data_IF_003853892540
#
_entry.id   IF_003853892540
#
_cell.length_a   1.000
_cell.length_b   1.000
_cell.length_c   1.000
_cell.angle_alpha   90.00
_cell.angle_beta   90.00
_cell.angle_gamma   90.00
#
_symmetry.space_group_name_H-M   'P 1'
#
loop_
_entity.id
_entity.type
_entity.pdbx_description
1 polymer ?
#
# COMPACT_ATOMS: atom_id res chain seq x y z
N UNK A 1 11.38 -7.80 -19.64
CA UNK A 1 10.82 -6.88 -19.01
C UNK A 1 9.97 -7.73 -17.95
N UNK A 2 10.10 -8.51 -16.64
CA UNK A 2 9.10 -8.99 -16.26
C UNK A 2 8.04 -8.45 -15.52
N UNK A 3 6.84 -8.58 -15.92
CA UNK A 3 6.03 -8.16 -15.39
C UNK A 3 5.60 -8.62 -13.70
N UNK A 4 5.79 -7.95 -12.89
CA UNK A 4 6.14 -8.02 -11.45
C UNK A 4 4.32 -8.26 -10.64
N UNK A 5 3.65 -7.87 -11.60
CA UNK A 5 2.22 -7.73 -11.65
C UNK A 5 1.66 -8.13 -12.46
N UNK A 6 1.12 -9.34 -12.91
CA UNK A 6 0.64 -9.42 -14.55
C UNK A 6 -1.09 -9.17 -14.50
N UNK A 7 -1.70 -8.90 -13.50
CA UNK A 7 -3.05 -8.83 -13.56
C UNK A 7 -3.65 -7.49 -13.21
N UNK A 8 -2.27 -6.39 -12.88
CA UNK A 8 -2.36 -5.13 -12.87
C UNK A 8 -2.28 -4.25 -13.34
N UNK A 9 -3.15 -4.21 -14.73
CA UNK A 9 -3.01 -2.83 -15.85
C UNK A 9 -3.34 -1.77 -15.65
N UNK A 10 -1.92 -1.32 -15.40
CA UNK A 10 -1.87 0.07 -15.88
C UNK A 10 -2.95 1.04 -16.77
N UNK A 11 -3.51 1.64 -15.70
CA UNK A 11 -4.64 2.59 -16.61
C UNK A 11 -5.82 2.20 -16.49
N UNK A 12 -6.54 0.93 -15.97
CA UNK A 12 -7.15 0.49 -15.69
C UNK A 12 -7.97 0.94 -14.63
N UNK A 13 -9.12 0.64 -13.99
CA UNK A 13 -9.73 0.62 -12.55
C UNK A 13 -9.16 -0.62 -11.79
N UNK A 14 -7.94 -0.11 -10.88
CA UNK A 14 -7.95 -1.14 -8.94
C UNK A 14 -8.57 -2.02 -9.29
N UNK A 15 -8.14 -3.20 -9.28
CA UNK A 15 -9.18 -4.54 -8.98
C UNK A 15 -9.60 -4.68 -7.68
N UNK A 16 -10.01 -5.39 -7.08
CA UNK A 16 -10.46 -5.36 -5.92
C UNK A 16 -10.56 -7.41 -5.18
N UNK A 17 -9.77 -6.94 -4.30
CA UNK A 17 -9.57 -8.33 -4.12
C UNK A 17 -9.43 -8.21 -2.46
N UNK A 18 -10.13 -8.85 -1.43
CA UNK A 18 -10.69 -9.57 -0.28
C UNK A 18 -9.26 -8.95 0.31
N UNK A 19 -9.33 -8.48 1.33
CA UNK A 19 -7.66 -8.60 2.50
C UNK A 19 -8.45 -8.00 4.30
N UNK A 20 -7.83 -8.78 4.85
CA UNK A 20 -8.35 -8.19 6.25
C UNK A 20 -7.33 -7.61 6.48
N UNK A 21 -7.63 -6.49 7.28
CA UNK A 21 -7.50 -5.29 7.86
C UNK A 21 -6.97 -5.78 9.58
N UNK A 22 -5.46 -5.31 9.58
CA UNK A 22 -4.39 -5.64 10.55
C UNK A 22 -5.11 -4.92 12.19
N UNK A 23 -5.68 -4.16 11.93
CA UNK A 23 -5.65 -3.75 13.80
C UNK A 23 -7.29 -4.28 14.24
N UNK A 24 -8.32 -4.51 13.49
CA UNK A 24 -9.13 -5.44 13.80
C UNK A 24 -9.81 -6.24 13.41
N UNK A 25 -9.04 -7.14 12.83
CA UNK A 25 -8.99 -8.26 11.68
C UNK A 25 -10.59 -8.36 10.62
N UNK A 26 -10.91 -7.39 10.45
CA UNK A 26 -11.51 -7.15 9.32
C UNK A 26 -11.67 -7.55 7.98
N UNK A 27 -12.43 -8.45 7.80
CA UNK A 27 -12.76 -8.64 5.97
C UNK A 27 -13.28 -7.92 5.40
N UNK A 28 -12.57 -7.47 4.42
CA UNK A 28 -12.97 -6.19 3.24
C UNK A 28 -12.08 -5.82 2.03
N UNK A 29 -13.04 -5.59 0.78
CA UNK A 29 -12.87 -5.32 -0.04
C UNK A 29 -11.61 -4.53 -0.41
N UNK A 30 -10.35 -4.64 -0.84
CA UNK A 30 -9.41 -3.21 -1.00
C UNK A 30 -9.62 -2.47 -1.54
N UNK A 31 -10.46 -2.48 -1.99
CA UNK A 31 -11.35 -1.10 -2.90
C UNK A 31 -11.93 0.00 -2.09
N UNK A 32 -12.25 -0.59 -0.29
CA UNK A 32 -12.72 0.39 0.70
C UNK A 32 -11.72 1.10 1.15
N UNK A 33 -10.45 0.37 1.13
CA UNK A 33 -9.45 1.51 1.80
C UNK A 33 -8.86 2.17 0.97
N UNK A 34 -9.66 2.64 -0.63
CA UNK A 34 -9.08 3.49 -1.63
C UNK A 34 -10.63 4.27 -2.06
N UNK A 35 -10.63 5.25 -0.95
CA UNK A 35 -11.83 6.25 -0.96
C UNK A 35 -11.44 7.29 -2.09
N UNK A 36 -12.48 7.50 -3.01
CA UNK A 36 -12.39 9.08 -3.78
C UNK A 36 -12.58 10.17 -3.17
N UNK A 37 -11.40 10.39 -2.15
CA UNK A 37 -11.13 11.80 -1.60
C UNK A 37 -10.26 12.50 -1.60
N UNK A 38 -9.88 12.78 -3.25
CA UNK A 38 -8.75 13.42 -3.51
C UNK A 38 -7.15 13.06 -2.81
N UNK A 39 -6.98 11.90 -2.15
CA UNK A 39 -6.00 11.69 -1.97
C UNK A 39 -4.87 10.30 -3.09
N UNK A 40 -3.86 10.98 -3.43
CA UNK A 40 -3.08 9.55 -4.00
C UNK A 40 -3.00 8.64 -2.93
N UNK A 41 -3.14 7.08 -3.53
CA UNK A 41 -2.61 6.08 -2.82
C UNK A 41 -1.31 4.98 -3.36
N UNK A 42 -0.27 5.16 -2.09
CA UNK A 42 0.77 4.09 -2.88
C UNK A 42 0.42 2.64 -2.30
N UNK A 43 -0.18 1.29 -2.87
CA UNK A 43 -0.65 0.24 -2.19
C UNK A 43 0.81 -0.64 -2.66
N UNK A 44 1.60 -1.03 -1.67
CA UNK A 44 2.99 -1.53 -1.14
C UNK A 44 2.45 -3.05 -0.97
N UNK A 45 2.22 -4.03 -1.72
CA UNK A 45 2.37 -5.52 -1.78
C UNK A 45 3.46 -5.93 -1.51
N UNK A 46 3.76 -6.14 -0.14
CA UNK A 46 5.66 -6.02 0.59
C UNK A 46 5.95 -7.50 0.81
N UNK A 47 4.89 -8.40 0.50
CA UNK A 47 5.49 -10.21 0.60
C UNK A 47 4.94 -10.09 2.18
N UNK A 48 5.57 -11.68 2.56
CA UNK A 48 5.88 -11.59 4.04
C UNK A 48 6.57 -10.96 4.45
N UNK A 49 6.01 -10.39 5.49
CA UNK A 49 7.81 -9.61 6.51
C UNK A 49 8.29 -10.09 7.35
N UNK A 50 7.97 -11.71 7.47
CA UNK A 50 8.78 -13.13 8.22
C UNK A 50 10.17 -13.06 7.21
N UNK A 51 9.99 -13.03 6.39
CA UNK A 51 11.01 -13.15 5.82
C UNK A 51 11.83 -12.12 5.53
N UNK A 52 13.37 -11.88 5.79
CA UNK A 52 14.34 -10.78 6.08
C UNK A 52 14.42 -9.88 4.83
N UNK A 53 14.17 -10.74 3.53
CA UNK A 53 14.14 -9.87 2.41
C UNK A 53 12.61 -8.83 1.86
N UNK A 54 11.60 -9.41 2.32
CA UNK A 54 11.04 -8.36 2.48
C UNK A 54 10.74 -7.31 3.44
N UNK A 55 10.99 -8.01 4.67
CA UNK A 55 11.11 -6.52 5.50
C UNK A 55 12.34 -5.76 5.22
N UNK A 56 13.15 -5.81 4.85
CA UNK A 56 14.04 -5.25 4.60
C UNK A 56 13.79 -4.01 3.54
N UNK A 57 13.33 -4.64 2.32
CA UNK A 57 12.65 -3.76 1.56
C UNK A 57 11.33 -3.28 1.47
N UNK A 58 11.11 -3.12 2.54
CA UNK A 58 9.51 -2.75 3.08
C UNK A 58 10.13 -1.62 4.21
N UNK A 59 11.02 -1.72 4.93
CA UNK A 59 11.72 -0.18 5.70
C UNK A 59 12.52 0.23 4.50
N UNK A 60 13.39 -0.12 3.77
CA UNK A 60 13.87 0.79 2.42
C UNK A 60 12.83 1.41 1.91
N UNK A 61 11.75 1.00 1.67
CA UNK A 61 11.04 2.13 1.18
C UNK A 61 10.34 2.92 1.51
N UNK A 62 9.80 2.77 2.81
CA UNK A 62 9.17 3.39 4.32
C UNK A 62 10.46 4.99 4.39
N UNK A 63 11.74 4.51 4.24
CA UNK A 63 12.12 5.35 4.59
C UNK A 63 12.78 6.47 3.35
N UNK A 64 12.35 6.07 1.97
CA UNK A 64 12.70 6.36 0.91
C UNK A 64 11.43 7.83 0.81
N UNK A 65 10.48 7.11 1.12
CA UNK A 65 8.86 7.58 1.04
C UNK A 65 8.64 8.88 1.78
N UNK A 66 9.21 8.88 3.19
CA UNK A 66 9.36 9.47 4.05
C UNK A 66 10.61 10.36 4.53
N UNK A 67 11.72 10.23 3.59
CA UNK A 67 12.88 11.51 3.11
C UNK A 67 12.54 12.59 3.50
N UNK A 68 13.29 13.49 3.63
CA UNK A 68 13.38 14.76 3.45
C UNK A 68 12.85 15.07 1.93
N UNK A 69 13.57 14.80 1.06
CA UNK A 69 13.52 14.79 -0.24
C UNK A 69 12.33 14.01 -1.04
N UNK A 70 11.46 12.92 0.01
CA UNK A 70 10.99 12.10 -0.88
C UNK A 70 9.60 12.51 -1.28
N UNK A 71 8.91 11.58 -1.51
CA UNK A 71 7.55 11.96 -2.22
C UNK A 71 6.35 12.54 -1.50
N UNK A 72 6.75 12.16 0.16
CA UNK A 72 5.76 12.15 1.27
C UNK A 72 6.01 13.56 1.41
N UNK A 73 7.11 14.09 1.99
CA UNK A 73 7.38 14.98 2.55
C UNK A 73 7.42 16.54 1.24
N UNK A 74 7.76 15.69 0.56
CA UNK A 74 7.90 16.98 -1.11
C UNK A 74 6.44 17.67 -0.92
N UNK A 75 4.94 16.97 -0.98
CA UNK A 75 4.28 17.32 -1.27
C UNK A 75 3.15 17.28 -0.44
N UNK A 76 3.56 17.52 0.79
CA UNK A 76 2.70 17.31 2.26
C UNK A 76 3.56 18.67 2.77
N UNK A 77 2.45 19.89 2.76
CA UNK A 77 3.00 21.18 3.54
C UNK A 77 2.98 20.44 5.26
N UNK A 78 4.01 21.18 5.98
CA UNK A 78 4.50 21.71 6.99
C UNK A 78 3.76 21.70 8.00
N UNK A 79 2.54 22.07 7.55
CA UNK A 79 1.20 22.31 8.68
C UNK A 79 0.24 21.22 8.41
N UNK A 80 0.11 20.37 7.57
CA UNK A 80 -0.79 19.13 7.40
C UNK A 80 -0.07 18.14 7.92
N UNK A 81 -1.17 16.98 8.36
CA UNK A 81 -0.65 15.91 8.42
C UNK A 81 0.15 14.84 7.61
N UNK A 82 0.90 14.05 8.02
CA UNK A 82 2.19 13.44 6.87
C UNK A 82 1.47 12.77 5.73
N UNK A 83 0.02 12.44 5.67
CA UNK A 83 -0.64 11.86 4.81
C UNK A 83 -1.57 12.00 4.29
N UNK A 84 -1.07 13.88 4.05
CA UNK A 84 -2.69 14.86 3.55
C UNK A 84 -2.67 14.65 2.25
N UNK A 85 -1.73 14.13 1.30
CA UNK A 85 -1.56 14.44 0.04
C UNK A 85 -1.26 13.19 -0.54
N UNK A 86 -0.55 12.13 -0.14
CA UNK A 86 -0.02 10.88 -0.85
C UNK A 86 -0.21 9.79 1.06
N UNK A 87 -0.82 8.65 0.43
CA UNK A 87 -1.56 7.84 1.74
C UNK A 87 -0.90 6.39 0.96
N UNK A 88 0.33 6.23 1.63
CA UNK A 88 1.15 4.24 1.70
C UNK A 88 -0.49 3.44 2.44
N UNK A 89 -0.51 2.62 2.06
CA UNK A 89 -0.95 1.51 2.72
C UNK A 89 -0.12 0.19 2.15
N UNK A 90 -0.24 -0.61 3.16
CA UNK A 90 0.91 -1.97 3.06
C UNK A 90 -0.24 -3.48 3.09
N UNK A 91 0.23 -4.07 1.77
CA UNK A 91 -0.87 -5.37 1.94
C UNK A 91 0.39 -6.50 2.37
N UNK A 92 0.43 -7.33 3.37
CA UNK A 92 1.26 -7.80 3.90
C UNK A 92 0.99 -9.38 2.90
N UNK A 93 1.51 -10.45 3.05
CA UNK A 93 1.19 -11.81 3.02
C UNK A 93 1.37 -12.46 3.91
N UNK A 94 0.88 -13.86 4.49
CA UNK A 94 1.52 -14.68 5.37
C UNK A 94 0.19 -14.48 6.58
N UNK A 95 0.59 -15.11 7.56
CA UNK A 95 -0.25 -15.59 8.42
C UNK A 95 -0.47 -14.04 9.69
N UNK A 96 -1.27 -13.13 9.59
CA UNK A 96 -1.40 -12.18 10.39
C UNK A 96 -1.25 -11.84 12.32
N UNK A 97 -1.60 -13.84 12.89
CA UNK A 97 -1.50 -13.48 13.64
C UNK A 97 0.08 -13.87 14.31
N UNK A 98 0.77 -14.55 13.53
CA UNK A 98 2.36 -14.35 13.59
C UNK A 98 3.14 -12.86 13.47
N UNK A 99 2.36 -11.50 13.58
CA UNK A 99 2.72 -10.45 13.23
C UNK A 99 2.21 -9.85 14.64
N UNK A 100 2.99 -9.24 14.97
CA UNK A 100 2.80 -8.24 16.15
C UNK A 100 2.91 -6.74 16.06
N UNK A 101 2.10 -5.90 16.15
CA UNK A 101 2.21 -4.34 15.65
C UNK A 101 3.52 -3.85 16.17
N UNK A 102 4.48 -3.82 16.51
CA UNK A 102 5.43 -3.40 16.82
C UNK A 102 6.60 -3.79 15.50
N UNK A 103 5.96 -4.93 14.86
CA UNK A 103 6.79 -4.99 13.58
C UNK A 103 6.49 -4.32 12.45
N UNK A 104 5.72 -3.73 12.41
CA UNK A 104 4.86 -2.88 11.32
C UNK A 104 5.80 -1.42 11.81
N UNK A 105 6.36 -1.05 10.63
CA UNK A 105 7.13 0.23 10.67
C UNK A 105 5.80 1.43 11.02
N UNK A 106 6.18 1.84 11.94
CA UNK A 106 5.56 3.59 12.12
C UNK A 106 5.22 4.11 11.14
N UNK A 107 5.74 4.34 9.99
CA UNK A 107 5.45 5.28 8.88
C UNK A 107 3.87 4.87 8.70
N UNK A 108 3.47 3.27 8.63
CA UNK A 108 2.09 2.97 8.14
C UNK A 108 1.47 3.19 9.42
N UNK A 109 1.51 3.70 10.26
CA UNK A 109 0.65 4.36 11.34
C UNK A 109 0.95 5.05 12.03
N UNK A 110 0.90 6.66 11.14
CA UNK A 110 1.63 8.22 11.26
C UNK A 110 0.22 8.84 12.42
N UNK A 111 0.75 9.63 13.14
CA UNK A 111 -0.18 10.28 14.30
C UNK A 111 -0.12 11.46 13.66
N UNK A 112 -2.12 11.22 13.62
CA UNK A 112 -2.72 12.18 12.45
C UNK A 112 -4.28 12.82 13.29
N UNK A 113 -4.57 13.98 12.74
CA UNK A 113 -5.79 14.72 13.13
C UNK A 113 -6.02 14.95 14.26
N UNK A 114 -7.05 15.80 14.06
CA UNK A 114 -7.15 17.04 15.53
C UNK A 114 -6.73 16.53 16.95
N UNK A 115 -6.80 14.91 17.16
CA UNK A 115 -6.60 14.38 18.14
C UNK A 115 -4.98 13.91 18.72
N UNK A 116 -4.45 14.13 17.62
CA UNK A 116 -3.09 13.50 17.24
C UNK A 116 -3.02 11.61 17.51
N UNK A 117 -3.86 10.90 17.38
CA UNK A 117 -4.09 9.67 17.02
C UNK A 117 -3.54 8.94 16.26
N UNK A 118 -2.72 7.51 16.81
CA UNK A 118 -1.93 7.13 15.68
C UNK A 118 -3.32 6.07 14.66
N UNK A 119 -3.30 5.98 13.64
CA UNK A 119 -3.73 5.37 12.30
C UNK A 119 -3.59 4.17 12.20
N UNK A 120 -4.14 3.31 12.86
CA UNK A 120 -3.74 1.83 12.11
C UNK A 120 -4.45 1.23 10.77
N UNK A 121 -5.19 1.78 10.83
CA UNK A 121 -6.00 0.88 9.68
C UNK A 121 -5.26 1.18 7.58
N UNK A 122 -3.40 1.50 8.02
CA UNK A 122 -3.23 1.23 7.00
C UNK A 122 -2.21 -0.08 6.38
N UNK A 123 -2.80 -0.63 7.26
CA UNK A 123 -2.19 -2.25 7.17
C UNK A 123 -3.15 -3.05 7.00
N UNK A 124 -3.04 -4.17 5.79
CA UNK A 124 -3.67 -5.47 5.30
C UNK A 124 -2.74 -6.59 5.08
N UNK A 125 -3.71 -7.81 6.00
CA UNK A 125 -3.12 -9.19 5.43
C UNK A 125 -4.25 -9.19 4.09
N UNK A 126 -3.48 -10.14 3.55
CA UNK A 126 -3.91 -11.32 2.29
C UNK A 126 -4.02 -12.70 3.26
N UNK A 127 -4.74 -12.66 4.69
CA UNK A 127 -5.40 -14.04 4.91
C UNK A 127 -6.61 -14.58 4.54
N UNK A 128 -6.76 -15.55 5.18
CA UNK A 128 -8.11 -16.79 5.57
C UNK A 128 -8.64 -16.03 6.84
N UNK A 129 -9.81 -15.90 6.96
CA UNK A 129 -10.84 -15.73 7.66
C UNK A 129 -11.93 -16.38 7.73
N UNK A 130 -12.09 -16.86 8.91
CA UNK A 130 -13.42 -18.08 9.30
C UNK A 130 -14.65 -17.88 8.43
N UNK A 131 -14.97 -16.59 8.41
CA UNK A 131 -16.25 -16.09 7.96
C UNK A 131 -16.10 -15.51 6.65
N UNK A 132 -15.19 -16.14 5.99
CA UNK A 132 -14.92 -14.80 4.63
C UNK A 132 -14.42 -15.40 3.51
N UNK A 133 -13.20 -16.56 4.00
CA UNK A 133 -12.39 -17.42 3.48
C UNK A 133 -11.12 -16.70 2.93
N UNK A 134 -10.36 -16.61 1.91
CA UNK A 134 -9.10 -16.34 1.71
C UNK A 134 -9.53 -15.23 0.12
N UNK A 135 -8.86 -14.30 0.03
CA UNK A 135 -9.08 -13.24 -0.78
C UNK A 135 -7.88 -13.79 -2.43
N UNK A 136 -6.86 -14.14 -1.22
CA UNK A 136 -5.43 -14.37 -2.23
C UNK A 136 -4.55 -13.43 -3.17
N UNK A 137 -5.25 -12.19 -2.72
CA UNK A 137 -4.31 -11.17 -3.33
C UNK A 137 -3.58 -10.93 -4.26
N UNK A 138 -2.14 -11.79 -3.44
CA UNK A 138 -1.27 -11.87 -4.47
C UNK A 138 -1.29 -12.30 -6.02
N UNK A 139 -1.71 -13.27 -5.49
CA UNK A 139 -2.21 -14.40 -6.60
C UNK A 139 -3.20 -13.97 -7.63
N UNK A 140 -4.28 -12.94 -7.03
CA UNK A 140 -4.97 -12.28 -7.98
C UNK A 140 -4.93 -10.96 -9.17
N UNK A 141 -3.67 -10.81 -8.34
CA UNK A 141 -2.76 -9.73 -9.13
C UNK A 141 -1.53 -10.21 -10.06
N UNK A 142 -1.19 -11.70 -9.69
CA UNK A 142 -0.35 -12.10 -10.67
C UNK A 142 1.30 -11.54 -10.06
N UNK A 143 0.68 -11.38 -8.60
CA UNK A 143 2.83 -10.79 -7.70
C UNK A 143 3.13 -12.27 -6.89
N UNK A 144 4.28 -11.82 -7.42
CA UNK A 144 5.26 -13.06 -6.56
C UNK A 144 5.45 -12.77 -5.31
N UNK A 145 5.35 -12.97 -3.89
CA UNK A 145 5.50 -12.62 -2.45
C UNK A 145 6.85 -12.21 -2.13
N UNK A 146 7.38 -12.82 -2.71
CA UNK A 146 8.96 -13.08 -2.59
C UNK A 146 9.56 -11.46 -3.36
N UNK A 147 9.34 -11.33 -3.89
CA UNK A 147 9.66 -9.66 -4.85
C UNK A 147 8.62 -8.51 -4.49
N UNK A 148 7.37 -8.87 -4.36
CA UNK A 148 6.56 -7.93 -3.89
C UNK A 148 6.15 -6.56 -5.02
N UNK A 149 5.15 -6.08 -5.08
CA UNK A 149 5.06 -4.69 -6.21
C UNK A 149 4.45 -3.56 -5.36
N UNK A 150 4.35 -2.31 -5.88
CA UNK A 150 4.13 -1.15 -5.20
C UNK A 150 3.30 -0.67 -6.84
N UNK A 151 2.05 -0.38 -6.48
CA UNK A 151 1.04 0.46 -7.51
C UNK A 151 0.27 1.91 -7.02
N UNK A 152 0.82 2.75 -7.78
CA UNK A 152 -0.01 3.99 -7.18
C UNK A 152 -1.20 4.16 -7.67
N UNK A 153 -2.02 4.36 -7.19
CA UNK A 153 -3.44 4.87 -7.29
C UNK A 153 -3.83 6.39 -7.33
N UNK A 154 -4.03 6.51 -8.23
CA UNK A 154 -5.01 8.32 -8.60
C UNK A 154 -6.34 8.58 -7.44
N UNK A 155 -6.23 9.44 -7.08
CA UNK A 155 -7.79 10.05 -6.46
C UNK A 155 -9.08 9.59 -6.83
N UNK A 156 -9.29 9.65 -8.31
CA UNK A 156 -10.09 9.75 -8.61
C UNK A 156 -11.22 8.70 -9.53
N UNK A 157 -11.02 7.71 -8.12
CA UNK A 157 -11.21 6.40 -8.58
C UNK A 157 -12.97 6.45 -8.71
N UNK A 158 -13.57 7.55 -9.15
CA UNK A 158 -15.52 7.26 -10.20
C UNK A 158 -15.32 8.00 -11.63
N UNK A 159 -15.83 7.18 -12.73
CA UNK A 159 -16.12 7.69 -13.86
C UNK A 159 -15.49 8.87 -14.26
N UNK A 160 -14.56 8.81 -15.53
CA UNK A 160 -14.68 9.31 -16.68
C UNK A 160 -12.87 9.02 -17.72
N UNK A 161 -13.38 8.07 -18.66
CA UNK A 161 -12.05 8.03 -19.36
C UNK A 161 -10.91 7.43 -19.40
N UNK A 162 -10.31 6.70 -20.19
CA UNK A 162 -9.19 5.49 -20.16
C UNK A 162 -7.71 6.04 -20.22
N UNK A 163 -7.19 7.37 -19.24
CA UNK A 163 -5.99 7.50 -19.17
C UNK A 163 -5.20 7.66 -17.68
N UNK A 164 -4.38 6.59 -17.96
CA UNK A 164 -3.00 6.54 -16.81
C UNK A 164 -3.03 6.28 -15.70
N UNK A 165 -2.55 4.89 -15.04
CA UNK A 165 -1.99 4.21 -13.90
C UNK A 165 -0.53 4.82 -14.33
N UNK A 166 0.92 4.67 -13.16
CA UNK A 166 1.89 4.17 -13.78
C UNK A 166 2.45 3.00 -13.08
N UNK A 167 3.07 1.71 -13.23
CA UNK A 167 3.90 0.97 -12.05
C UNK A 167 5.19 1.54 -11.77
N UNK A 168 5.81 1.67 -10.89
CA UNK A 168 6.97 1.36 -10.52
C UNK A 168 7.25 -0.04 -9.45
N UNK A 169 8.26 -0.22 -9.82
CA UNK A 169 8.41 -1.54 -9.23
C UNK A 169 9.63 -0.83 -8.57
N UNK A 170 9.69 -2.03 -6.85
CA UNK A 170 10.64 -1.26 -5.65
C UNK A 170 12.06 -1.31 -6.18
N UNK A 171 12.78 -1.52 -6.96
CA UNK A 171 13.83 -1.16 -7.73
C UNK A 171 13.73 0.53 -8.44
N UNK A 172 12.44 0.80 -8.55
CA UNK A 172 12.60 1.86 -10.06
C UNK A 172 12.30 3.15 -8.65
N UNK A 173 12.13 3.65 -7.62
CA UNK A 173 11.90 4.56 -6.71
C UNK A 173 13.45 5.62 -6.84
N UNK A 174 14.09 5.05 -7.29
CA UNK A 174 15.68 5.79 -7.88
C UNK A 174 15.29 6.66 -9.58
N UNK A 175 14.00 6.37 -10.02
CA UNK A 175 13.78 7.19 -11.34
C UNK A 175 12.68 7.57 -10.75
N UNK A 176 11.37 7.91 -10.07
CA UNK A 176 10.52 8.96 -9.83
C UNK A 176 10.46 10.50 -10.02
N UNK A 177 11.82 11.16 -10.24
CA UNK A 177 11.76 12.60 -10.71
C UNK A 177 11.03 12.58 -12.24
N UNK A 178 10.35 12.23 -12.53
CA UNK A 178 9.19 12.08 -13.76
C UNK A 178 7.73 12.47 -13.51
N UNK A 179 6.89 12.43 -12.16
CA UNK A 179 6.02 12.45 -12.02
C UNK A 179 5.46 12.54 -10.70
N UNK A 180 6.45 13.93 -10.34
CA UNK A 180 6.25 14.81 -9.70
C UNK A 180 6.17 16.38 -10.31
#
# INVERSE_FOLDING_TARGET
>A
MQSLAANLIVGMRFPSAQVVRFCDAKAMQLVKALPSDGLWRVVILAGDISEPGSATRLVELGAYLYSSGGPIRSHTPASADIDFFIEPIAVLSGKRVNTVQDQILDCFSPITGKWKMRDLHKVYFDDETYNSGHGKVYGFYGIEPSKGAVAIVRPDHCRCSPLFFSFLTMSVLAKARRYW
#
